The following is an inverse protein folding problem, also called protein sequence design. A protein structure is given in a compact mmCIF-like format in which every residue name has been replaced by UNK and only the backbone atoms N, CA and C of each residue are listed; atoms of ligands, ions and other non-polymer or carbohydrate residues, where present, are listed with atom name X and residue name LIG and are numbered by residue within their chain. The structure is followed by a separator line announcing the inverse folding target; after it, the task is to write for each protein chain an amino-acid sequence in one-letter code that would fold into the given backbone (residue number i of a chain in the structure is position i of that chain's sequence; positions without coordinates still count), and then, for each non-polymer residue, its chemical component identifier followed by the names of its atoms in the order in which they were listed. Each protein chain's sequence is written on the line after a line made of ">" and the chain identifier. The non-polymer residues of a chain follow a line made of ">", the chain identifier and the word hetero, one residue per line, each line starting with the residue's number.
data_IF_132114056966
#
_entry.id   IF_132114056966
#
_cell.length_a   1.000
_cell.length_b   1.000
_cell.length_c   1.000
_cell.angle_alpha   90.00
_cell.angle_beta   90.00
_cell.angle_gamma   90.00
#
_symmetry.space_group_name_H-M   'P 1'
#
loop_
_entity.id
_entity.type
_entity.pdbx_description
1 polymer ?
#
# COMPACT_ATOMS: atom_id res chain seq x y z
N UNK A 1 -2.82 -3.54 14.70
CA UNK A 1 -1.97 -3.07 13.04
C UNK A 1 -2.67 -4.32 12.15
N UNK A 2 -2.53 -3.83 11.00
CA UNK A 2 -2.71 -4.09 9.61
C UNK A 2 -1.60 -4.74 8.79
N UNK A 3 -1.09 -5.95 8.81
CA UNK A 3 0.19 -6.24 7.82
C UNK A 3 -0.09 -6.75 6.24
N UNK A 4 0.89 -6.32 5.11
CA UNK A 4 0.59 -7.20 4.14
C UNK A 4 1.55 -8.49 3.91
N UNK A 5 1.12 -9.72 3.16
CA UNK A 5 1.85 -10.45 3.36
C UNK A 5 1.79 -11.06 1.98
N UNK A 6 2.65 -11.70 1.34
CA UNK A 6 2.71 -12.48 -0.39
C UNK A 6 3.80 -11.91 -0.81
N UNK A 7 4.15 -12.30 -2.39
CA UNK A 7 4.83 -12.38 -3.01
C UNK A 7 4.97 -11.21 -3.71
N UNK A 8 6.00 -10.39 -4.88
CA UNK A 8 5.69 -9.27 -5.38
C UNK A 8 5.15 -9.76 -7.01
N UNK A 9 4.62 -9.46 -7.87
CA UNK A 9 4.21 -9.87 -8.91
C UNK A 9 5.21 -11.15 -9.45
N UNK A 10 4.17 -12.67 -10.07
CA UNK A 10 5.55 -13.56 -10.48
C UNK A 10 4.99 -13.95 -12.16
N UNK A 11 5.28 -14.49 -13.03
CA UNK A 11 5.54 -15.19 -14.53
C UNK A 11 6.11 -16.75 -14.74
N UNK A 12 5.73 -17.81 -14.23
CA UNK A 12 7.16 -18.37 -13.97
C UNK A 12 8.39 -17.92 -13.17
N UNK A 13 9.58 -18.11 -13.90
CA UNK A 13 10.80 -17.48 -13.55
C UNK A 13 11.09 -16.04 -13.06
N UNK A 14 10.14 -15.13 -14.09
CA UNK A 14 9.96 -13.46 -14.16
C UNK A 14 9.32 -13.39 -13.09
N UNK A 15 9.79 -11.94 -12.71
CA UNK A 15 9.31 -11.14 -11.17
C UNK A 15 9.12 -9.67 -12.02
N UNK A 16 8.49 -8.98 -11.54
CA UNK A 16 8.32 -7.72 -10.81
C UNK A 16 9.05 -6.96 -9.76
N UNK A 17 9.74 -6.14 -10.05
CA UNK A 17 10.52 -6.20 -8.64
C UNK A 17 10.00 -5.17 -7.40
N UNK A 18 9.90 -5.79 -6.34
CA UNK A 18 9.20 -5.22 -5.20
C UNK A 18 10.09 -3.71 -4.79
N UNK A 19 9.34 -2.95 -4.52
CA UNK A 19 9.70 -1.52 -4.13
C UNK A 19 9.61 -1.75 -2.67
N UNK A 20 11.55 -1.46 -1.90
CA UNK A 20 11.16 -1.68 -0.24
C UNK A 20 11.34 -1.01 0.27
N UNK A 21 11.80 0.39 -0.70
CA UNK A 21 11.56 1.82 0.06
C UNK A 21 10.51 2.60 -0.42
N UNK A 22 10.10 3.35 0.26
CA UNK A 22 8.99 4.15 0.33
C UNK A 22 9.68 5.17 -0.76
N UNK A 23 9.01 4.98 -2.18
CA UNK A 23 9.90 6.12 -3.55
C UNK A 23 8.25 6.27 -4.41
N UNK A 24 8.50 7.02 -5.59
CA UNK A 24 7.70 7.86 -6.65
C UNK A 24 8.02 6.50 -7.40
N UNK A 25 6.81 6.13 -8.01
CA UNK A 25 7.39 5.28 -9.76
C UNK A 25 7.93 5.96 -10.64
N UNK A 26 8.19 4.70 -11.47
CA UNK A 26 9.16 5.53 -12.58
C UNK A 26 9.03 5.13 -13.95
N UNK A 27 8.78 5.69 -14.89
CA UNK A 27 8.48 4.71 -16.17
C UNK A 27 9.88 4.04 -16.82
N UNK A 28 9.17 2.86 -17.01
CA UNK A 28 10.73 2.01 -17.42
C UNK A 28 11.08 1.36 -16.62
N UNK A 29 11.14 1.06 -15.81
CA UNK A 29 11.81 0.29 -14.54
C UNK A 29 10.59 -0.66 -14.08
N UNK A 30 10.81 -2.00 -13.50
CA UNK A 30 10.50 -3.15 -12.83
C UNK A 30 9.90 -2.48 -11.03
N UNK A 31 8.52 -1.90 -11.23
CA UNK A 31 8.42 -1.68 -9.84
C UNK A 31 7.47 -2.06 -9.83
N UNK A 32 7.09 -2.99 -8.28
CA UNK A 32 5.36 -3.15 -7.45
C UNK A 32 5.54 -2.52 -6.24
N UNK A 33 4.35 -2.09 -5.83
CA UNK A 33 4.30 -1.30 -4.43
C UNK A 33 2.99 -0.83 -3.91
N UNK A 34 2.93 -0.32 -2.78
CA UNK A 34 1.20 -0.28 -2.81
C UNK A 34 1.21 1.25 -1.83
N UNK A 35 0.36 1.85 -1.81
CA UNK A 35 0.09 2.63 -0.24
C UNK A 35 -1.45 2.87 -0.34
N UNK A 36 -1.98 3.90 0.70
CA UNK A 36 -2.95 3.75 1.61
C UNK A 36 -3.30 5.39 0.99
N UNK A 37 -3.33 5.80 0.18
CA UNK A 37 -3.34 7.66 0.06
C UNK A 37 -4.56 7.98 -1.30
N UNK A 38 -4.80 9.15 -1.28
CA UNK A 38 -5.11 9.71 -2.82
C UNK A 38 -3.80 9.69 -3.09
N UNK A 39 -4.00 9.27 -4.33
CA UNK A 39 -2.71 9.42 -5.14
C UNK A 39 -2.80 10.55 -6.47
N UNK A 40 -2.17 11.09 -6.99
CA UNK A 40 -1.95 11.88 -8.09
C UNK A 40 -0.83 11.88 -8.96
N UNK A 41 -1.08 11.11 -9.62
CA UNK A 41 0.43 10.42 -10.32
C UNK A 41 0.58 11.43 -11.81
N UNK A 42 1.41 11.61 -12.20
CA UNK A 42 1.63 12.73 -13.50
C UNK A 42 1.19 12.20 -14.63
N UNK A 43 0.18 11.08 -15.19
CA UNK A 43 -0.15 11.05 -16.11
C UNK A 43 -1.63 10.52 -15.75
N UNK A 44 -2.36 10.90 -14.65
CA UNK A 44 -3.62 10.83 -14.62
C UNK A 44 -4.27 12.27 -13.98
N UNK A 45 -5.03 12.63 -14.81
CA UNK A 45 -5.84 14.12 -13.95
C UNK A 45 -6.81 13.98 -12.90
N UNK A 46 -6.74 12.15 -13.20
CA UNK A 46 -8.38 11.64 -12.00
C UNK A 46 -7.39 10.76 -10.71
N UNK A 47 -7.43 11.40 -9.46
CA UNK A 47 -6.71 10.63 -8.17
C UNK A 47 -7.24 9.62 -8.25
N UNK A 48 -6.24 8.50 -7.92
CA UNK A 48 -6.35 6.98 -7.61
C UNK A 48 -6.22 6.78 -6.16
N UNK A 49 -7.39 5.70 -6.07
CA UNK A 49 -7.03 5.69 -4.10
C UNK A 49 -7.94 6.32 -3.37
N UNK A 50 -7.85 6.32 -1.88
CA UNK A 50 -8.55 7.48 -1.22
C UNK A 50 -7.68 7.17 0.23
N UNK A 51 -7.80 8.22 0.94
CA UNK A 51 -7.55 8.46 2.46
C UNK A 51 -8.12 7.67 3.28
N UNK A 52 -7.69 7.37 4.01
CA UNK A 52 -8.39 6.80 5.20
C UNK A 52 -9.55 7.31 5.76
N UNK A 53 -10.68 6.69 5.21
CA UNK A 53 -12.07 7.66 5.88
C UNK A 53 -12.74 6.71 7.13
N UNK A 54 -13.34 7.68 8.27
CA UNK A 54 -13.08 9.04 8.43
C UNK A 54 -11.66 8.81 8.68
N UNK A 55 -10.94 9.99 8.43
CA UNK A 55 -10.32 10.47 9.03
C UNK A 55 -9.54 10.48 10.64
N UNK A 56 -8.25 9.85 11.32
CA UNK A 56 -8.55 10.37 12.07
C UNK A 56 -8.09 11.85 12.60
N UNK A 57 -8.60 12.03 14.03
CA UNK A 57 -8.89 12.99 14.26
C UNK A 57 -8.09 13.16 16.08
N UNK A 58 -7.35 14.19 16.57
CA UNK A 58 -7.25 13.71 18.02
C UNK A 58 -8.02 13.70 19.10
N UNK A 59 -9.66 13.07 18.78
CA UNK A 59 -10.14 12.86 19.71
C UNK A 59 -10.89 11.63 19.68
N UNK A 60 -11.07 11.06 18.22
CA UNK A 60 -11.59 9.67 17.69
C UNK A 60 -10.77 8.58 17.39
N UNK A 61 -10.95 7.52 18.15
CA UNK A 61 -9.89 6.36 18.14
C UNK A 61 -9.77 5.70 17.14
N UNK A 62 -8.99 6.62 16.01
CA UNK A 62 -9.33 5.82 14.72
C UNK A 62 -7.76 5.31 14.30
N UNK A 63 -7.93 4.23 13.26
CA UNK A 63 -6.45 4.19 12.72
C UNK A 63 -5.66 4.79 11.97
N UNK A 64 -5.01 4.75 11.73
CA UNK A 64 -3.98 5.27 10.16
C UNK A 64 -3.05 4.51 9.12
N UNK A 65 -3.08 5.18 8.43
CA UNK A 65 -1.75 4.53 7.48
C UNK A 65 -0.50 4.82 8.06
N UNK A 66 0.30 3.49 7.98
CA UNK A 66 1.84 4.30 8.82
C UNK A 66 2.39 4.84 7.57
N UNK A 67 3.45 5.61 8.08
CA UNK A 67 4.66 6.76 7.85
C UNK A 67 4.88 6.04 6.07
N UNK A 68 5.15 4.70 6.53
CA UNK A 68 5.65 4.50 4.80
C UNK A 68 4.90 4.17 3.71
N UNK A 69 3.73 4.11 3.97
CA UNK A 69 2.37 4.11 3.15
C UNK A 69 1.10 5.33 3.30
N UNK A 70 1.35 6.22 3.56
CA UNK A 70 0.37 7.20 3.71
C UNK A 70 1.32 8.83 2.96
N UNK A 71 2.10 8.62 2.28
CA UNK A 71 2.43 9.34 1.25
C UNK A 71 2.22 9.42 0.21
N UNK A 72 1.88 10.48 -0.68
CA UNK A 72 0.83 10.53 -2.09
C UNK A 72 1.89 10.70 -2.89
N UNK A 73 1.70 9.93 -4.16
CA UNK A 73 2.33 9.04 -5.03
C UNK A 73 3.83 8.23 -4.75
N UNK A 74 3.99 8.16 -3.34
CA UNK A 74 5.42 7.00 -3.03
C UNK A 74 4.69 5.92 -2.72
N UNK A 75 5.07 4.97 -2.78
CA UNK A 75 4.57 3.45 -2.52
C UNK A 75 5.64 2.71 -2.20
N UNK A 76 5.59 1.42 -1.28
CA UNK A 76 6.44 0.55 -0.99
C UNK A 76 5.73 -0.95 -0.91
N UNK A 77 6.59 -1.80 -1.23
CA UNK A 77 6.02 -3.17 -1.06
C UNK A 77 7.34 -3.85 -0.12
N UNK A 78 6.70 -4.74 1.32
CA UNK A 78 7.81 -5.32 1.59
C UNK A 78 6.87 -6.67 2.35
N UNK A 79 6.71 -7.78 2.40
CA UNK A 79 6.11 -8.82 2.80
C UNK A 79 6.10 -8.91 4.14
N UNK A 80 5.17 -8.76 5.09
CA UNK A 80 5.33 -8.54 6.67
C UNK A 80 5.13 -6.84 7.05
N UNK A 81 5.22 -6.59 6.41
CA UNK A 81 5.13 -4.83 7.00
C UNK A 81 3.75 -4.62 7.34
N UNK A 82 4.04 -3.92 8.35
CA UNK A 82 2.35 -3.05 9.20
C UNK A 82 1.82 -2.33 7.65
N UNK A 83 1.38 -2.14 7.19
CA UNK A 83 0.18 -1.03 6.07
C UNK A 83 -0.53 0.36 7.20
N UNK A 84 -0.96 -0.33 8.10
CA UNK A 84 -2.19 0.19 9.05
C UNK A 84 -1.76 -0.14 10.55
N UNK A 85 -2.43 1.10 11.39
CA UNK A 85 -2.10 0.78 12.66
C UNK A 85 -3.25 1.61 13.49
N UNK A 86 -3.62 1.05 14.64
CA UNK A 86 -4.63 2.01 15.82
C UNK A 86 -3.68 3.04 16.49
N UNK A 87 -2.68 3.59 16.19
CA UNK A 87 -1.72 4.39 17.19
C UNK A 87 -2.56 5.47 17.50
N UNK A 88 -3.62 5.98 17.24
CA UNK A 88 -4.25 7.18 17.95
C UNK A 88 -5.43 6.07 18.71
N UNK A 89 -5.58 5.11 18.99
CA UNK A 89 -6.37 4.54 19.52
C UNK A 89 -6.58 4.77 21.13
N UNK A 90 -7.23 5.00 21.71
CA UNK A 90 -7.54 5.38 23.04
C UNK A 90 -7.61 4.19 24.10
N UNK A 91 -7.98 3.87 25.44
CA UNK A 91 -8.37 2.59 26.28
C UNK A 91 -9.76 2.13 25.69
N UNK A 92 -10.46 2.35 24.68
CA UNK A 92 -11.61 2.07 24.02
C UNK A 92 -11.88 1.45 22.92
N UNK A 93 -10.58 1.35 22.33
CA UNK A 93 -10.44 0.37 20.65
C UNK A 93 -10.72 1.35 19.89
N UNK A 94 -10.66 0.88 18.21
CA UNK A 94 -10.57 1.35 17.55
C UNK A 94 -12.48 1.92 16.59
N UNK A 95 -12.56 2.88 16.70
CA UNK A 95 -13.82 3.29 15.16
C UNK A 95 -13.80 2.48 14.07
N UNK A 96 -14.62 1.92 13.66
CA UNK A 96 -15.06 1.44 11.83
C UNK A 96 -14.17 2.35 11.70
N UNK A 97 -13.36 1.83 10.40
CA UNK A 97 -12.72 3.19 8.97
C UNK A 97 -12.86 1.96 7.64
N UNK A 98 -12.43 2.69 6.78
CA UNK A 98 -12.26 1.98 5.47
C UNK A 98 -11.21 2.43 5.52
N UNK A 99 -10.39 1.42 4.84
CA UNK A 99 -8.70 1.59 4.03
C UNK A 99 -8.54 1.19 2.74
N UNK A 100 -8.69 2.13 2.04
CA UNK A 100 -8.11 2.15 0.17
C UNK A 100 -7.09 1.45 -0.07
N UNK A 101 -6.32 0.53 -0.51
CA UNK A 101 -5.31 -0.05 -0.95
C UNK A 101 -5.12 0.42 -2.32
N UNK A 102 -4.23 1.27 -2.84
CA UNK A 102 -3.88 1.47 -4.49
C UNK A 102 -2.54 1.01 -4.61
N UNK A 103 -2.21 0.16 -6.29
CA UNK A 103 -0.95 -0.22 -6.28
C UNK A 103 -0.43 0.14 -7.56
N UNK A 104 0.86 0.49 -7.25
CA UNK A 104 1.85 0.46 -8.99
C UNK A 104 2.37 -0.79 -9.35
N UNK A 105 2.09 -0.47 -10.74
CA UNK A 105 3.36 -2.05 -11.22
C UNK A 105 3.55 -1.14 -12.73
N UNK A 106 5.08 -1.10 -12.45
CA UNK A 106 5.81 -0.36 -13.83
C UNK A 106 6.96 -1.55 -13.95
N UNK A 107 6.70 -1.23 -15.56
CA UNK A 107 7.81 -2.75 -16.12
C UNK A 107 8.42 -1.94 -17.48
N UNK A 108 9.75 -2.35 -17.28
CA UNK A 108 10.33 -2.02 -18.61
C UNK A 108 10.30 -2.85 -19.86
N UNK A 109 10.61 -2.07 -21.09
CA UNK A 109 10.55 -2.69 -22.28
C UNK A 109 11.15 -4.02 -22.49
N UNK A 110 12.54 -4.46 -21.63
CA UNK A 110 12.61 -5.94 -21.69
C UNK A 110 12.25 -7.13 -20.56
N UNK A 111 10.86 -6.28 -20.27
CA UNK A 111 9.94 -6.99 -19.17
C UNK A 111 9.68 -8.36 -20.42
N UNK A 112 9.91 -9.89 -19.78
CA UNK A 112 9.65 -10.84 -20.78
C UNK A 112 7.52 -10.93 -20.95
N UNK A 113 6.96 -11.36 -21.64
CA UNK A 113 5.67 -11.34 -22.01
C UNK A 113 5.33 -12.65 -20.78
N UNK A 114 4.09 -12.55 -20.56
CA UNK A 114 3.51 -13.26 -19.72
C UNK A 114 1.97 -12.73 -18.36
N UNK A 115 1.43 -13.46 -17.98
CA UNK A 115 0.67 -13.00 -17.07
C UNK A 115 1.09 -13.12 -15.66
N UNK A 116 1.43 -11.79 -15.45
CA UNK A 116 2.09 -11.88 -14.16
C UNK A 116 1.02 -11.72 -12.56
N UNK A 117 0.77 -12.64 -11.53
CA UNK A 117 0.16 -12.26 -10.72
C UNK A 117 0.95 -12.54 -9.33
N UNK A 118 0.53 -12.40 -8.28
CA UNK A 118 0.16 -12.50 -7.13
C UNK A 118 -1.27 -12.64 -5.82
N UNK A 119 -0.73 -12.92 -5.27
CA UNK A 119 -1.97 -13.50 -3.76
C UNK A 119 -1.18 -12.18 -2.43
N UNK A 120 -2.13 -11.46 -1.95
CA UNK A 120 -1.74 -10.55 -1.06
C UNK A 120 -2.63 -11.11 -0.28
N UNK A 121 -1.91 -11.07 1.17
CA UNK A 121 -3.01 -11.17 2.05
C UNK A 121 -2.73 -10.23 3.71
N UNK A 122 -3.76 -9.51 3.75
CA UNK A 122 -3.92 -8.93 5.08
C UNK A 122 -4.30 -8.93 6.31
N UNK A 123 -3.83 -9.27 7.14
CA UNK A 123 -3.47 -9.44 8.40
C UNK A 123 -3.98 -8.59 9.47
N UNK A 124 -5.41 -8.64 10.11
CA UNK A 124 -5.54 -7.58 11.04
C UNK A 124 -5.49 -8.63 12.78
N UNK A 125 -4.02 -7.92 13.54
CA UNK A 125 -3.63 -8.49 14.61
C UNK A 125 -4.03 -7.60 15.15
N UNK A 126 -5.31 -7.64 16.24
CA UNK A 126 -5.92 -6.68 17.18
C UNK A 126 -4.65 -6.37 18.58
N UNK A 127 -4.67 -5.09 19.07
CA UNK A 127 -3.73 -4.87 19.91
C UNK A 127 -4.74 -4.43 21.10
N UNK A 128 -4.73 -5.06 22.47
CA UNK A 128 -5.55 -4.90 23.64
C UNK A 128 -4.40 -4.19 24.85
#
# INVERSE_FOLDING_TARGET
>A
MITVNGPTLTSGSNTVTAMPATTSGVHGISQFGLNLKLNTTATSTTPVGAEVSPAANGTNYRGQAKANYNTVDNFKFTTGDGVADSANGGAGGSDAQIFTVSYIVNVPGSQPAGTYTTTLTYICTPTF
#
